data_IF_567500410883
#
_entry.id   IF_567500410883
#
_cell.length_a   1.000
_cell.length_b   1.000
_cell.length_c   1.000
_cell.angle_alpha   90.00
_cell.angle_beta   90.00
_cell.angle_gamma   90.00
#
_symmetry.space_group_name_H-M   'P 1'
#
loop_
_entity.id
_entity.type
_entity.pdbx_description
1 polymer ?
#
# COMPACT_ATOMS: atom_id res chain seq x y z
N UNK A 1 4.35 1.50 -24.53
CA UNK A 1 2.72 1.42 -24.72
C UNK A 1 2.16 1.16 -22.82
N UNK A 2 0.80 2.19 -22.90
CA UNK A 2 0.32 2.55 -21.04
C UNK A 2 -0.56 0.86 -21.19
N UNK A 3 -0.41 0.50 -20.42
CA UNK A 3 -1.05 -0.76 -19.87
C UNK A 3 -2.27 -0.61 -19.71
N UNK A 4 -3.86 -0.77 -19.59
CA UNK A 4 -4.94 -0.46 -19.45
C UNK A 4 -4.98 -0.53 -17.83
N UNK A 5 -5.89 0.29 -17.51
CA UNK A 5 -5.42 0.20 -15.46
C UNK A 5 -7.24 0.15 -14.88
N UNK A 6 -7.47 -0.89 -14.10
CA UNK A 6 -8.77 -0.77 -13.62
C UNK A 6 -9.05 -0.84 -12.36
N UNK A 7 -9.48 0.03 -11.97
CA UNK A 7 -9.88 0.43 -10.50
C UNK A 7 -10.62 -1.04 -9.64
N UNK A 8 -10.02 -1.74 -8.69
CA UNK A 8 -10.82 -2.44 -7.76
C UNK A 8 -11.18 -2.48 -6.87
N UNK A 9 -12.07 -1.83 -5.75
CA UNK A 9 -12.54 -1.37 -4.97
C UNK A 9 -13.88 -2.02 -4.32
N UNK A 10 -14.41 -1.94 -3.46
CA UNK A 10 -15.64 -2.43 -2.81
C UNK A 10 -15.70 -2.06 -0.95
N UNK A 11 -16.66 -2.17 -0.43
CA UNK A 11 -16.46 -2.41 1.07
C UNK A 11 -16.24 -3.48 1.97
N UNK A 12 -16.04 -3.56 3.04
CA UNK A 12 -15.47 -4.70 3.67
C UNK A 12 -16.70 -5.96 3.54
N UNK A 13 -15.91 -7.02 3.87
CA UNK A 13 -16.57 -8.20 3.32
C UNK A 13 -17.03 -8.49 1.77
N UNK A 14 -16.43 -7.60 0.55
CA UNK A 14 -17.55 -7.83 -0.71
C UNK A 14 -17.06 -8.98 -1.42
N UNK A 15 -15.97 -9.48 -1.37
CA UNK A 15 -15.16 -10.46 -1.76
C UNK A 15 -14.32 -10.27 -2.87
N UNK A 16 -13.66 -8.72 -2.63
CA UNK A 16 -12.91 -7.96 -3.40
C UNK A 16 -11.55 -9.48 -3.75
N UNK A 17 -11.02 -9.63 -2.93
CA UNK A 17 -10.03 -10.78 -2.61
C UNK A 17 -9.91 -11.67 -3.60
N UNK A 18 -11.39 -11.94 -3.83
CA UNK A 18 -12.16 -13.69 -4.73
C UNK A 18 -12.22 -12.95 -5.70
N UNK A 19 -12.13 -11.76 -6.56
CA UNK A 19 -12.50 -10.80 -7.59
C UNK A 19 -10.79 -10.86 -7.77
N UNK A 20 -10.15 -10.27 -7.26
CA UNK A 20 -8.27 -10.29 -7.53
C UNK A 20 -7.83 -11.39 -8.23
N UNK A 21 -7.81 -12.69 -7.41
CA UNK A 21 -7.77 -14.06 -7.09
C UNK A 21 -8.68 -14.53 -9.14
N UNK A 22 -9.65 -14.18 -9.19
CA UNK A 22 -9.85 -14.69 -10.60
C UNK A 22 -9.63 -13.81 -11.53
N UNK A 23 -9.04 -12.54 -11.64
CA UNK A 23 -8.59 -11.96 -12.65
C UNK A 23 -6.68 -12.12 -12.40
N UNK A 24 -6.51 -12.42 -11.82
CA UNK A 24 -4.96 -13.04 -11.23
C UNK A 24 -5.17 -14.37 -12.53
N UNK A 25 -5.98 -15.04 -12.34
CA UNK A 25 -6.05 -16.23 -12.92
C UNK A 25 -6.49 -16.45 -14.53
N UNK A 26 -7.23 -15.02 -14.65
CA UNK A 26 -7.62 -14.77 -16.65
C UNK A 26 -6.15 -13.82 -17.10
N UNK A 27 -4.91 -13.57 -16.33
CA UNK A 27 -4.04 -12.91 -16.87
C UNK A 27 -3.45 -11.82 -16.16
N UNK A 28 -4.11 -10.74 -15.22
CA UNK A 28 -4.39 -10.17 -14.92
C UNK A 28 -2.78 -9.45 -14.19
N UNK A 29 -2.37 -8.13 -14.04
CA UNK A 29 -1.32 -8.42 -13.17
C UNK A 29 -2.41 -7.21 -11.93
N UNK A 30 -2.76 -8.25 -10.70
CA UNK A 30 -3.25 -7.81 -9.76
C UNK A 30 -1.95 -6.79 -8.59
N UNK A 31 -2.53 -5.94 -8.41
CA UNK A 31 -1.24 -4.83 -7.63
C UNK A 31 -2.43 -3.80 -6.19
N UNK A 32 -1.84 -4.93 -4.81
CA UNK A 32 -3.11 -4.00 -4.18
C UNK A 32 -2.40 -3.26 -2.96
N UNK A 33 -2.45 -1.84 -3.19
CA UNK A 33 -1.93 -0.97 -2.32
C UNK A 33 -1.68 -1.25 -0.84
N UNK A 34 -2.61 -1.99 -0.31
CA UNK A 34 -2.45 -2.83 1.24
C UNK A 34 -1.32 -3.14 1.37
N UNK A 35 -1.00 -4.28 0.35
CA UNK A 35 0.37 -5.17 0.07
C UNK A 35 1.70 -4.44 -0.08
N UNK A 36 1.99 -3.24 -1.22
CA UNK A 36 2.83 -2.52 -1.60
C UNK A 36 3.05 -1.44 0.10
N UNK A 37 1.68 -1.06 0.88
CA UNK A 37 2.09 -0.67 1.74
C UNK A 37 2.65 -1.44 2.76
N UNK A 38 2.27 -2.68 2.68
CA UNK A 38 2.82 -3.83 3.89
C UNK A 38 4.54 -3.83 3.54
N UNK A 39 5.03 -4.11 2.46
CA UNK A 39 6.17 -4.39 1.75
C UNK A 39 7.41 -3.02 2.23
N UNK A 40 6.52 -2.03 1.93
CA UNK A 40 7.09 -0.54 1.98
C UNK A 40 7.72 -0.41 3.88
N UNK A 41 6.66 -0.60 4.18
CA UNK A 41 6.88 -0.69 6.25
C UNK A 41 7.21 -2.01 6.53
N UNK A 42 7.69 -3.00 5.67
CA UNK A 42 8.19 -4.76 6.39
C UNK A 42 9.61 -4.27 6.74
N UNK A 43 10.31 -5.21 7.44
CA UNK A 43 11.31 -5.62 7.67
C UNK A 43 12.28 -5.04 6.85
N UNK A 44 13.53 -4.22 6.81
CA UNK A 44 14.20 -3.62 5.77
C UNK A 44 13.41 -3.11 4.48
N UNK A 45 12.01 -2.55 4.57
CA UNK A 45 11.63 -2.02 4.04
C UNK A 45 11.99 -0.23 3.52
N UNK A 46 11.51 0.23 2.20
CA UNK A 46 12.14 1.08 1.99
C UNK A 46 11.68 2.64 2.97
N UNK A 47 10.69 2.66 3.28
CA UNK A 47 9.69 3.19 4.29
C UNK A 47 10.55 3.60 5.82
N UNK A 48 11.15 2.48 5.96
CA UNK A 48 11.46 2.50 7.78
C UNK A 48 12.26 3.95 8.05
N UNK A 49 13.29 4.08 7.31
CA UNK A 49 14.23 5.16 7.45
C UNK A 49 13.17 6.58 7.81
N UNK A 50 12.54 6.82 6.86
CA UNK A 50 11.51 7.79 7.02
C UNK A 50 10.56 7.69 8.30
N UNK A 51 9.63 6.33 8.19
CA UNK A 51 9.03 6.68 9.39
C UNK A 51 9.98 6.56 10.66
N UNK A 52 11.00 6.15 10.92
CA UNK A 52 11.80 6.45 12.28
C UNK A 52 12.21 8.14 12.67
N UNK A 53 12.66 8.83 11.16
CA UNK A 53 12.91 10.11 11.61
C UNK A 53 11.49 10.75 12.12
N UNK A 54 10.21 10.16 11.30
CA UNK A 54 9.22 11.11 11.75
C UNK A 54 8.37 10.55 12.51
N UNK A 55 8.52 9.69 13.40
CA UNK A 55 7.80 9.04 14.45
C UNK A 55 8.52 8.54 15.97
N UNK A 56 9.73 8.52 15.20
CA UNK A 56 10.67 8.37 16.48
C UNK A 56 11.47 6.52 15.99
N UNK A 57 12.03 6.06 17.10
CA UNK A 57 12.47 4.94 17.15
C UNK A 57 11.97 3.93 17.82
N UNK A 58 10.47 3.90 18.30
CA UNK A 58 9.45 3.68 18.94
C UNK A 58 8.41 3.18 18.13
N UNK A 59 8.51 3.52 16.77
CA UNK A 59 7.67 3.46 15.54
C UNK A 59 8.21 2.36 14.77
N UNK A 60 9.13 1.64 15.32
CA UNK A 60 9.98 0.35 15.09
C UNK A 60 9.90 -0.47 16.02
N UNK A 61 9.37 -2.04 15.24
CA UNK A 61 9.32 -3.10 15.65
C UNK A 61 11.25 -3.55 16.26
N UNK A 62 11.25 -4.41 17.45
CA UNK A 62 12.89 -5.04 17.52
C UNK A 62 13.31 -5.88 15.88
N UNK A 63 12.84 -6.32 14.77
CA UNK A 63 12.84 -6.92 13.15
C UNK A 63 13.01 -5.66 12.72
N UNK A 64 12.98 -4.17 12.90
CA UNK A 64 13.03 -3.19 12.24
C UNK A 64 11.65 -3.07 11.45
N UNK A 65 10.92 -3.71 11.23
CA UNK A 65 9.55 -3.77 10.31
C UNK A 65 8.83 -2.17 11.19
N UNK A 66 8.11 -1.39 10.64
CA UNK A 66 7.05 -0.83 11.81
C UNK A 66 6.01 -1.28 12.53
N UNK A 67 5.82 -0.53 13.74
CA UNK A 67 4.96 -0.63 14.48
C UNK A 67 3.77 -0.27 14.22
N UNK A 68 3.08 -1.04 13.72
CA UNK A 68 1.70 -0.32 13.18
C UNK A 68 0.67 -0.69 14.09
N UNK A 69 0.61 -1.06 15.88
CA UNK A 69 -0.07 -1.00 16.49
C UNK A 69 0.42 0.65 17.24
N UNK A 70 1.39 1.08 17.33
CA UNK A 70 2.11 2.13 18.13
C UNK A 70 1.76 3.02 16.79
N UNK A 71 1.91 3.19 15.66
CA UNK A 71 1.90 3.99 14.53
C UNK A 71 0.28 4.77 14.72
N UNK A 72 -0.45 3.37 14.65
CA UNK A 72 -2.29 3.63 14.27
C UNK A 72 -2.50 4.36 15.49
N UNK A 73 -2.15 4.18 16.76
CA UNK A 73 -2.50 5.21 18.20
C UNK A 73 -2.34 6.61 17.72
N UNK A 74 -0.92 6.78 17.06
CA UNK A 74 -0.42 8.30 16.47
C UNK A 74 -1.36 8.87 16.07
N UNK A 75 -1.84 7.79 14.96
CA UNK A 75 -2.59 8.94 14.07
C UNK A 75 -4.23 9.21 14.05
N UNK A 76 -4.82 8.34 14.74
CA UNK A 76 -6.02 7.86 14.85
C UNK A 76 -6.24 9.19 16.03
N UNK A 77 -5.77 9.83 16.77
CA UNK A 77 -6.03 10.64 17.29
C UNK A 77 -5.46 12.26 16.95
N UNK A 78 -4.70 12.32 16.15
CA UNK A 78 -3.80 13.30 15.27
C UNK A 78 -3.80 13.40 13.82
N UNK A 79 -4.72 14.39 13.40
CA UNK A 79 -4.72 14.33 12.02
C UNK A 79 -3.65 15.06 11.54
N UNK A 80 -2.60 15.99 12.16
CA UNK A 80 -1.03 16.17 11.86
C UNK A 80 -0.21 15.12 11.42
N UNK A 81 -0.50 13.89 12.50
CA UNK A 81 0.60 12.91 12.44
C UNK A 81 0.14 11.69 11.34
N UNK A 82 -1.43 12.01 11.30
CA UNK A 82 -2.55 10.67 9.90
C UNK A 82 -1.52 11.46 8.32
N UNK A 83 -1.52 12.94 8.33
CA UNK A 83 -1.06 13.68 7.35
C UNK A 83 0.03 13.09 7.02
N UNK A 84 1.44 13.61 8.23
CA UNK A 84 2.55 13.05 7.92
C UNK A 84 3.14 11.63 7.72
N UNK A 85 2.21 10.71 8.22
CA UNK A 85 2.35 9.49 7.52
C UNK A 85 2.07 9.42 6.10
N UNK A 86 0.56 9.97 5.97
CA UNK A 86 0.09 9.64 4.50
C UNK A 86 1.47 10.53 3.40
N UNK A 87 2.17 11.70 3.77
CA UNK A 87 2.79 12.54 2.87
C UNK A 87 4.46 11.45 2.86
N UNK A 88 4.88 10.38 3.78
CA UNK A 88 6.16 9.56 3.36
C UNK A 88 5.23 7.88 2.23
N UNK A 89 4.07 7.89 3.04
CA UNK A 89 3.52 6.14 2.29
C UNK A 89 3.17 6.82 0.86
N UNK A 90 1.90 8.21 0.58
CA UNK A 90 1.50 7.90 -0.44
C UNK A 90 2.53 7.94 -1.63
N UNK A 91 3.28 8.89 -1.96
CA UNK A 91 4.57 8.90 -2.83
C UNK A 91 5.02 7.00 -3.21
N UNK A 92 5.72 6.86 -1.97
CA UNK A 92 5.95 5.56 -2.14
C UNK A 92 5.23 4.53 -2.92
N UNK A 93 4.29 4.42 -2.47
CA UNK A 93 2.88 3.33 -3.33
C UNK A 93 2.64 3.29 -4.11
N UNK A 94 2.89 5.08 -4.80
CA UNK A 94 2.50 5.53 -6.13
C UNK A 94 3.77 5.03 -7.00
N UNK A 95 5.19 5.25 -6.27
CA UNK A 95 6.36 4.65 -7.29
C UNK A 95 6.14 3.55 -7.13
N UNK A 96 6.11 2.81 -6.73
CA UNK A 96 5.83 1.27 -6.51
C UNK A 96 5.16 0.64 -7.29
N UNK A 97 3.84 1.29 -7.76
CA UNK A 97 2.54 0.68 -8.10
C UNK A 97 3.13 1.32 -9.48
N UNK A 98 3.58 2.42 -9.95
CA UNK A 98 4.22 2.60 -11.21
C UNK A 98 5.48 1.82 -11.69
N UNK A 99 6.10 1.06 -10.98
CA UNK A 99 7.35 0.31 -11.54
C UNK A 99 6.50 -0.79 -11.51
N UNK A 100 5.74 -1.68 -11.32
CA UNK A 100 5.03 -2.62 -11.23
C UNK A 100 4.37 -2.65 -12.64
N UNK A 101 3.69 -1.41 -12.90
CA UNK A 101 2.73 -1.36 -13.68
C UNK A 101 3.73 -1.23 -15.07
N UNK A 102 4.45 -0.69 -15.00
CA UNK A 102 5.87 -0.77 -16.58
C UNK A 102 6.25 -1.64 -16.82
N UNK A 103 6.26 -2.61 -15.56
CA UNK A 103 7.18 -4.45 -15.45
C UNK A 103 5.63 -5.51 -16.31
N UNK A 104 4.80 -4.80 -16.40
CA UNK A 104 3.15 -5.20 -16.82
C UNK A 104 3.35 -5.95 -18.34
N UNK A 105 3.07 -7.29 -18.25
CA UNK A 105 3.10 -8.13 -19.55
C UNK A 105 1.94 -8.50 -19.63
N UNK A 106 0.38 -8.81 -19.17
CA UNK A 106 -0.61 -9.02 -18.89
C UNK A 106 -1.35 -8.08 -19.67
N UNK A 107 -2.49 -8.49 -20.31
CA UNK A 107 -3.97 -7.54 -21.17
C UNK A 107 -3.81 -6.21 -20.10
N UNK A 108 -3.89 -6.47 -18.74
CA UNK A 108 -4.26 -5.14 -18.42
C UNK A 108 -3.92 -5.06 -16.62
N UNK A 109 -4.13 -4.48 -16.12
CA UNK A 109 -3.62 -4.43 -14.71
C UNK A 109 -4.72 -4.03 -13.48
N UNK A 110 -4.83 -4.49 -13.00
CA UNK A 110 -6.17 -4.57 -11.98
C UNK A 110 -5.32 -3.44 -10.38
N UNK A 111 -5.66 -2.17 -9.85
CA UNK A 111 -5.25 -1.46 -8.81
C UNK A 111 -6.31 -1.97 -7.92
N UNK A 112 -6.01 -2.76 -6.65
CA UNK A 112 -6.96 -2.79 -5.53
C UNK A 112 -6.54 -1.68 -4.33
N UNK A 113 -7.83 -0.64 -4.26
CA UNK A 113 -7.66 0.40 -3.67
C UNK A 113 -9.04 0.25 -2.38
N UNK A 114 -8.38 -0.01 -1.24
CA UNK A 114 -10.06 -0.36 -0.58
C UNK A 114 -10.60 0.79 -0.13
N UNK A 115 -9.73 2.35 0.01
CA UNK A 115 -10.63 3.41 -0.03
C UNK A 115 -10.41 4.78 -1.17
N UNK A 116 -10.52 3.82 -2.31
CA UNK A 116 -10.59 5.07 -3.46
C UNK A 116 -11.63 6.24 -3.47
N UNK A 117 -12.78 5.78 -3.17
CA UNK A 117 -13.61 6.85 -2.97
C UNK A 117 -14.16 7.70 -1.61
N UNK A 118 -13.10 7.47 -0.10
CA UNK A 118 -13.72 7.82 0.73
C UNK A 118 -12.98 9.19 1.03
#
# INVERSE_FOLDING_TARGET
MTAFCVGLTGGIGSGKSAVSARLTALGALVIDTDEVSRELTGENGRAIASIREAFGPRALTPGGAMDRGYVRQRVFGDAHEKKRLESILHPMIRDEVESRIAKATGPYVVLVVPLLVE
#
